data_IF_722665894030
#
_entry.id   IF_722665894030
#
_cell.length_a   1.000
_cell.length_b   1.000
_cell.length_c   1.000
_cell.angle_alpha   90.00
_cell.angle_beta   90.00
_cell.angle_gamma   90.00
#
_symmetry.space_group_name_H-M   'P 1'
#
loop_
_entity.id
_entity.type
_entity.pdbx_description
1 polymer ?
#
# COMPACT_ATOMS: atom_id res chain seq x y z
N UNK A 1 14.82 8.83 -5.28
CA UNK A 1 15.06 7.47 -4.92
C UNK A 1 13.31 6.80 -5.31
N UNK A 2 13.72 5.32 -6.20
CA UNK A 2 12.39 4.82 -6.80
C UNK A 2 11.81 4.08 -5.64
N UNK A 3 11.82 4.01 -4.45
CA UNK A 3 10.63 3.92 -3.44
C UNK A 3 9.84 5.18 -3.10
N UNK A 4 10.73 7.15 -3.17
CA UNK A 4 9.86 7.50 -3.44
C UNK A 4 8.69 8.13 -4.00
N UNK A 5 9.04 7.58 -4.90
CA UNK A 5 8.42 7.87 -6.28
C UNK A 5 7.15 6.65 -6.04
N UNK A 6 7.24 5.59 -5.74
CA UNK A 6 5.93 4.50 -5.54
C UNK A 6 5.24 5.19 -4.39
N UNK A 7 5.49 5.10 -2.83
CA UNK A 7 4.96 6.15 -2.50
C UNK A 7 3.99 7.65 -2.79
N UNK A 8 4.60 8.20 -4.02
CA UNK A 8 4.12 9.59 -4.45
C UNK A 8 2.58 9.21 -5.21
N UNK A 9 2.35 7.66 -6.31
CA UNK A 9 2.30 7.17 -7.13
C UNK A 9 0.62 6.55 -6.45
N UNK A 10 -0.41 7.56 -7.56
CA UNK A 10 -1.96 6.68 -7.31
C UNK A 10 -2.02 5.25 -7.86
N UNK A 11 -1.26 4.75 -8.71
CA UNK A 11 -1.79 3.58 -8.88
C UNK A 11 -0.28 3.17 -9.90
N UNK A 12 0.22 1.81 -10.19
CA UNK A 12 1.31 1.87 -11.62
C UNK A 12 1.51 0.24 -11.81
N UNK A 13 2.54 0.33 -13.03
CA UNK A 13 3.08 -0.83 -13.46
C UNK A 13 4.59 -0.66 -13.45
N UNK A 14 4.85 -1.69 -12.42
CA UNK A 14 6.50 -1.66 -12.20
C UNK A 14 6.65 -2.95 -12.82
N UNK A 15 7.74 -2.14 -13.87
CA UNK A 15 8.54 -3.71 -15.19
C UNK A 15 9.72 -4.24 -15.06
N UNK A 16 10.57 -5.27 -13.98
CA UNK A 16 11.68 -5.39 -13.73
C UNK A 16 12.42 -6.05 -14.79
N UNK A 17 12.94 -5.24 -16.12
CA UNK A 17 13.56 -6.14 -16.94
C UNK A 17 15.10 -5.42 -17.05
N UNK A 18 16.21 -6.69 -17.15
CA UNK A 18 17.33 -6.19 -16.92
C UNK A 18 18.03 -5.68 -15.60
N UNK A 19 18.48 -4.39 -15.89
CA UNK A 19 19.03 -3.76 -14.87
C UNK A 19 18.11 -2.75 -14.35
N UNK A 20 16.62 -2.55 -14.80
CA UNK A 20 16.31 -1.38 -14.86
C UNK A 20 14.90 -1.83 -14.46
N UNK A 21 13.87 -0.95 -13.24
CA UNK A 21 12.43 -0.67 -13.17
C UNK A 21 12.10 0.36 -13.73
N UNK A 22 10.85 -0.19 -15.03
CA UNK A 22 10.06 0.75 -16.22
C UNK A 22 8.90 1.16 -14.99
N UNK A 23 8.66 2.42 -14.91
CA UNK A 23 7.50 2.65 -14.03
C UNK A 23 6.19 3.14 -15.28
N UNK A 24 5.58 2.79 -15.10
CA UNK A 24 4.01 3.40 -15.86
C UNK A 24 3.40 3.67 -14.70
N UNK A 25 3.03 4.96 -14.58
CA UNK A 25 2.01 5.79 -13.24
C UNK A 25 0.97 6.32 -14.15
N UNK A 26 0.02 5.67 -13.03
CA UNK A 26 -1.47 6.30 -13.41
C UNK A 26 -2.55 7.26 -12.68
N UNK A 27 -3.36 7.58 -12.21
CA UNK A 27 -3.83 8.78 -11.28
C UNK A 27 -4.89 8.20 -10.53
N UNK A 28 -4.83 6.59 -11.08
CA UNK A 28 -6.09 6.23 -10.48
C UNK A 28 -6.02 4.31 -10.85
N UNK A 29 -6.48 3.61 -10.13
CA UNK A 29 -6.56 2.24 -10.74
C UNK A 29 -7.23 1.54 -11.47
N UNK A 30 -8.28 2.47 -11.56
CA UNK A 30 -9.55 2.20 -12.85
C UNK A 30 -8.90 2.55 -13.54
N UNK A 31 -7.75 3.45 -14.14
CA UNK A 31 -6.74 4.08 -15.18
C UNK A 31 -6.14 2.95 -15.33
N UNK A 32 -5.41 2.71 -14.63
CA UNK A 32 -4.25 1.76 -15.10
C UNK A 32 -5.15 0.29 -15.50
N UNK A 33 -6.56 -0.23 -14.66
CA UNK A 33 -7.31 -1.23 -15.24
C UNK A 33 -7.82 -1.17 -16.68
N UNK A 34 -8.46 0.29 -17.42
CA UNK A 34 -8.49 0.41 -18.40
C UNK A 34 -7.31 0.43 -19.17
N UNK A 35 -6.09 1.06 -19.01
CA UNK A 35 -4.62 0.82 -20.15
C UNK A 35 -4.56 -0.71 -20.01
N UNK A 36 -4.94 -1.90 -19.14
CA UNK A 36 -4.28 -2.89 -19.07
C UNK A 36 -5.18 -3.94 -19.96
N UNK A 37 -6.63 -3.78 -19.92
CA UNK A 37 -7.66 -4.44 -20.55
C UNK A 37 -8.26 -3.97 -21.81
N UNK A 38 -7.93 -2.53 -21.93
CA UNK A 38 -8.71 -2.07 -23.51
C UNK A 38 -7.27 -1.35 -24.14
N UNK A 39 -6.11 -1.21 -23.89
CA UNK A 39 -5.20 -0.43 -24.25
C UNK A 39 -5.16 0.72 -24.49
N UNK A 40 -5.45 1.29 -23.54
CA UNK A 40 -6.16 2.92 -23.41
C UNK A 40 -4.87 3.60 -22.94
N UNK A 41 -4.30 4.36 -23.61
CA UNK A 41 -3.12 5.42 -23.43
C UNK A 41 -3.41 6.72 -22.28
N UNK A 42 -3.22 6.04 -20.79
CA UNK A 42 -4.02 7.24 -19.73
C UNK A 42 -2.88 7.06 -18.76
N UNK A 43 -1.94 6.52 -19.09
CA UNK A 43 -0.79 7.13 -18.15
C UNK A 43 -0.60 8.28 -17.84
N UNK A 44 0.13 8.70 -16.77
CA UNK A 44 0.32 10.10 -16.28
C UNK A 44 1.73 10.33 -15.95
N UNK A 45 2.52 9.06 -15.98
CA UNK A 45 3.95 9.46 -16.08
C UNK A 45 4.80 8.47 -16.10
N UNK A 46 5.77 8.60 -17.05
CA UNK A 46 7.01 7.17 -17.20
C UNK A 46 8.39 7.33 -16.45
N UNK A 47 8.43 6.64 -16.19
CA UNK A 47 10.18 7.09 -15.68
C UNK A 47 11.04 5.36 -15.49
N UNK A 48 12.06 5.56 -15.33
CA UNK A 48 13.03 4.22 -15.91
C UNK A 48 14.02 5.06 -14.43
N UNK A 49 14.82 3.87 -13.49
CA UNK A 49 15.07 3.34 -12.67
C UNK A 49 15.73 2.47 -12.65
N UNK A 50 17.52 2.83 -12.05
CA UNK A 50 18.35 1.08 -11.68
C UNK A 50 17.60 0.59 -10.65
N UNK A 51 17.64 -0.95 -10.99
CA UNK A 51 17.81 -1.90 -9.80
C UNK A 51 18.76 -1.64 -8.73
N UNK A 52 17.82 -1.48 -7.76
CA UNK A 52 18.88 -1.00 -6.42
C UNK A 52 18.70 -2.64 -5.61
N UNK A 53 19.43 -2.75 -4.88
CA UNK A 53 19.73 -4.10 -4.22
C UNK A 53 18.74 -4.45 -3.03
N UNK A 54 18.32 -3.15 -2.64
CA UNK A 54 17.27 -2.35 -1.58
C UNK A 54 15.76 -3.21 -2.08
N UNK A 55 15.06 -3.99 -1.37
CA UNK A 55 13.67 -4.61 -1.45
C UNK A 55 12.72 -3.26 -1.26
N UNK A 56 11.70 -3.18 -1.94
CA UNK A 56 11.24 -2.10 -2.05
C UNK A 56 9.45 -2.03 -1.33
N UNK A 57 9.41 -1.54 -0.64
CA UNK A 57 8.38 -1.49 -0.13
C UNK A 57 6.78 -1.20 -0.06
N UNK A 58 6.09 -2.24 -0.81
CA UNK A 58 5.07 -1.99 -0.73
C UNK A 58 4.28 -1.88 -0.02
N UNK A 59 4.14 -2.07 1.06
CA UNK A 59 3.62 -1.53 2.01
C UNK A 59 3.16 -0.37 2.12
N UNK A 60 3.80 0.56 1.66
CA UNK A 60 3.92 2.35 2.08
C UNK A 60 2.54 3.06 0.72
N UNK A 61 2.78 2.10 -0.28
CA UNK A 61 1.38 2.32 -1.29
C UNK A 61 0.41 3.14 -0.82
N UNK A 62 -0.23 3.96 -1.38
CA UNK A 62 -1.14 4.37 -1.00
C UNK A 62 -2.70 4.04 -0.99
N UNK A 63 -3.08 4.33 -0.07
CA UNK A 63 -4.91 3.34 0.03
C UNK A 63 -5.64 3.60 -1.42
N UNK A 64 -5.79 2.60 -1.46
CA UNK A 64 -6.62 2.35 -3.07
C UNK A 64 -5.57 2.55 -4.20
N UNK A 65 -4.14 2.48 -4.28
CA UNK A 65 -3.97 2.41 -5.10
C UNK A 65 -3.22 0.76 -5.79
N UNK A 66 -3.81 0.46 -6.73
CA UNK A 66 -2.89 -0.74 -7.32
C UNK A 66 -1.63 -0.07 -8.13
N UNK A 67 -1.10 -1.66 -7.69
CA UNK A 67 0.61 -1.65 -8.10
C UNK A 67 0.36 -3.26 -8.84
N UNK A 68 0.66 -3.48 -9.83
CA UNK A 68 1.41 -4.47 -11.11
C UNK A 68 2.46 -5.06 -10.60
N UNK A 69 2.80 -5.64 -10.57
CA UNK A 69 5.13 -5.78 -10.42
C UNK A 69 4.97 -7.07 -11.76
N UNK A 70 5.47 -6.58 -12.45
CA UNK A 70 5.90 -7.22 -13.76
C UNK A 70 7.25 -7.42 -13.40
N UNK A 71 7.90 -9.10 -14.34
CA UNK A 71 9.06 -9.29 -14.57
C UNK A 71 9.72 -9.39 -15.95
N UNK A 72 10.30 -8.91 -16.67
CA UNK A 72 10.62 -9.04 -17.94
C UNK A 72 8.85 -9.29 -18.65
N UNK A 73 8.32 -8.81 -18.60
CA UNK A 73 6.83 -8.17 -19.15
C UNK A 73 5.83 -9.08 -18.17
N UNK A 74 6.23 -10.44 -17.38
CA UNK A 74 5.06 -11.20 -16.94
C UNK A 74 4.85 -10.79 -15.74
N UNK A 75 4.28 -11.05 -15.48
CA UNK A 75 2.95 -10.62 -14.33
C UNK A 75 3.48 -11.07 -12.68
N UNK A 76 3.71 -10.37 -12.19
CA UNK A 76 4.65 -11.68 -10.96
C UNK A 76 3.72 -11.28 -9.70
N UNK A 77 3.01 -10.34 -9.26
CA UNK A 77 2.29 -10.10 -7.82
C UNK A 77 1.07 -8.97 -8.35
N UNK A 78 0.42 -8.61 -7.75
CA UNK A 78 -0.52 -7.11 -7.42
C UNK A 78 -0.72 -7.01 -6.02
N UNK A 79 -0.63 -5.52 -5.81
CA UNK A 79 -1.04 -5.12 -4.37
C UNK A 79 -2.02 -3.64 -4.96
N UNK A 80 -3.21 -4.21 -3.84
CA UNK A 80 -3.65 -3.20 -3.75
C UNK A 80 -4.50 -2.75 -1.94
N UNK A 81 -3.67 -1.97 -1.37
CA UNK A 81 -5.02 -2.17 -0.22
C UNK A 81 -6.36 -0.90 -0.31
N UNK A 82 -7.38 -1.92 0.47
CA UNK A 82 -8.87 -0.87 0.83
C UNK A 82 -8.71 -1.06 2.23
N UNK A 83 -9.25 0.45 2.72
CA UNK A 83 -9.06 0.98 4.03
C UNK A 83 -10.25 -0.12 4.19
N UNK A 84 -10.18 -0.67 5.73
CA UNK A 84 -10.89 -1.58 6.49
C UNK A 84 -11.38 -0.77 7.70
N UNK A 85 -10.83 0.00 8.41
CA UNK A 85 -10.81 1.49 9.29
C UNK A 85 -10.06 2.37 9.36
N UNK A 86 -10.20 3.37 9.60
CA UNK A 86 -9.27 4.88 9.83
C UNK A 86 -10.03 5.24 11.17
N UNK A 87 -9.24 5.42 11.92
CA UNK A 87 -8.96 6.43 13.11
C UNK A 87 -7.85 7.26 14.19
N UNK A 88 -8.42 8.14 14.83
CA UNK A 88 -7.17 9.31 15.35
C UNK A 88 -6.62 8.25 16.57
N UNK A 89 -6.01 8.43 16.97
CA UNK A 89 -5.52 8.05 18.80
C UNK A 89 -4.40 9.17 18.75
N UNK A 90 -5.23 9.37 20.44
CA UNK A 90 -4.13 10.58 21.29
C UNK A 90 -3.18 9.64 22.28
N UNK A 91 -1.84 9.98 21.77
CA UNK A 91 -0.70 9.48 22.57
C UNK A 91 -0.02 11.06 23.43
N UNK A 92 0.95 10.05 24.62
CA UNK A 92 2.13 11.67 24.82
C UNK A 92 3.48 10.89 24.32
N UNK A 93 4.13 12.02 23.73
CA UNK A 93 5.40 11.25 23.08
C UNK A 93 6.58 11.65 24.81
N UNK A 94 8.07 11.22 24.30
CA UNK A 94 8.80 11.15 25.29
C UNK A 94 8.95 12.57 26.56
N UNK A 95 8.37 13.67 25.34
CA UNK A 95 8.36 14.65 26.43
C UNK A 95 7.06 15.12 27.19
N UNK A 96 6.11 14.41 26.95
CA UNK A 96 4.66 14.44 27.87
C UNK A 96 4.10 15.72 27.06
N UNK A 97 4.24 15.62 25.72
CA UNK A 97 3.11 16.45 24.87
C UNK A 97 1.91 15.85 24.15
N UNK A 98 0.76 16.03 24.31
CA UNK A 98 -0.06 15.55 23.57
C UNK A 98 0.33 15.65 21.88
N UNK A 99 0.51 14.12 21.29
CA UNK A 99 0.18 14.00 19.80
C UNK A 99 -0.82 12.92 19.50
N UNK A 100 -1.56 13.33 18.43
CA UNK A 100 -2.64 12.60 17.71
C UNK A 100 -1.80 11.93 16.29
N UNK A 101 -2.29 10.60 16.37
CA UNK A 101 -1.36 9.95 15.03
C UNK A 101 -2.87 9.38 14.35
N UNK A 102 -3.25 9.28 12.90
CA UNK A 102 -3.99 8.61 12.56
C UNK A 102 -3.32 7.30 11.74
N UNK A 103 -4.11 6.19 12.50
CA UNK A 103 -3.79 4.63 11.91
C UNK A 103 -5.07 4.37 11.03
N UNK A 104 -4.50 3.97 9.90
CA UNK A 104 -5.21 3.35 8.75
C UNK A 104 -4.90 1.65 8.76
N UNK A 105 -6.10 1.08 8.99
CA UNK A 105 -6.00 -0.44 8.81
C UNK A 105 -6.47 -0.57 7.28
N UNK A 106 -5.79 -1.19 6.70
CA UNK A 106 -6.17 -1.84 5.66
C UNK A 106 -5.86 -3.34 4.72
N UNK A 107 -6.53 -3.48 4.37
CA UNK A 107 -6.35 -5.01 3.35
C UNK A 107 -6.06 -5.05 2.18
N UNK A 108 -5.44 -5.41 1.80
CA UNK A 108 -4.69 -5.95 0.48
C UNK A 108 -5.75 -7.14 -0.08
N UNK A 109 -6.41 -6.67 -0.58
CA UNK A 109 -7.43 -7.32 -2.12
C UNK A 109 -6.72 -8.63 -2.68
N UNK A 110 -5.73 -8.68 -3.04
CA UNK A 110 -4.76 -9.53 -3.91
C UNK A 110 -3.95 -10.56 -2.57
N UNK A 111 -3.48 -10.08 -1.89
CA UNK A 111 -3.03 -11.26 -0.47
C UNK A 111 -3.43 -11.82 0.53
N UNK A 112 -4.80 -10.83 0.83
CA UNK A 112 -5.44 -10.84 1.92
C UNK A 112 -4.92 -10.60 3.61
N UNK A 113 -3.61 -10.09 3.20
CA UNK A 113 -3.18 -9.56 4.23
C UNK A 113 -3.43 -8.05 4.74
N UNK A 114 -3.63 -8.45 6.38
CA UNK A 114 -4.11 -7.24 7.20
C UNK A 114 -2.55 -5.78 7.06
N UNK A 115 -2.90 -4.39 7.21
CA UNK A 115 -1.51 -3.44 6.92
C UNK A 115 -2.31 -2.62 8.09
N UNK A 116 -1.31 -2.50 8.90
CA UNK A 116 -1.05 -1.53 10.09
C UNK A 116 -0.29 -0.28 9.38
N UNK A 117 -1.53 0.78 8.87
CA UNK A 117 -0.67 1.92 8.58
C UNK A 117 -0.66 3.05 9.48
N UNK A 118 0.87 3.62 9.01
CA UNK A 118 0.49 5.37 9.72
C UNK A 118 1.48 5.87 8.76
N UNK A 119 1.69 7.24 9.31
CA UNK A 119 2.85 8.10 8.39
C UNK A 119 4.37 7.77 8.84
N UNK A 120 4.54 6.98 10.02
CA UNK A 120 5.90 6.50 10.10
C UNK A 120 5.95 4.91 10.24
N UNK A 121 5.41 4.15 10.51
CA UNK A 121 4.83 2.95 10.70
C UNK A 121 4.43 1.96 9.88
N UNK A 122 4.79 1.10 8.66
CA UNK A 122 3.96 -0.10 8.18
C UNK A 122 4.09 -1.74 8.54
N UNK A 123 3.10 -2.04 9.10
CA UNK A 123 3.14 -3.35 9.18
C UNK A 123 2.42 -4.04 8.71
N UNK A 124 2.85 -5.57 7.85
CA UNK A 124 1.93 -6.24 7.71
C UNK A 124 1.50 -7.97 8.41
N UNK A 125 0.46 -7.97 8.49
CA UNK A 125 -0.20 -9.31 9.45
C UNK A 125 -0.98 -10.58 8.35
N UNK A 126 -0.57 -11.86 8.39
CA UNK A 126 -1.48 -12.79 7.94
C UNK A 126 -3.03 -12.86 7.80
N UNK A 127 -3.28 -12.86 9.46
CA UNK A 127 -4.43 -12.55 9.95
C UNK A 127 -5.31 -11.57 10.48
N UNK A 128 -6.41 -11.41 10.90
CA UNK A 128 -7.20 -9.95 11.81
C UNK A 128 -6.23 -10.53 13.35
N UNK A 129 -6.45 -11.74 13.71
CA UNK A 129 -6.38 -12.35 15.24
C UNK A 129 -4.53 -11.37 15.39
N UNK A 130 -4.03 -11.72 14.05
CA UNK A 130 -2.29 -11.43 14.38
C UNK A 130 -2.42 -9.71 14.59
N UNK A 131 -3.36 -9.16 13.58
CA UNK A 131 -3.29 -7.85 13.80
C UNK A 131 -3.84 -7.48 15.00
N UNK A 132 -4.75 -7.36 15.15
CA UNK A 132 -5.46 -7.59 16.69
C UNK A 132 -4.36 -8.09 18.28
N UNK A 133 -3.75 -8.64 18.26
CA UNK A 133 -2.94 -8.81 18.98
C UNK A 133 -1.54 -8.60 19.18
N UNK A 134 -1.10 -7.77 18.22
CA UNK A 134 -0.30 -6.65 17.67
C UNK A 134 -0.86 -5.36 18.54
N UNK A 135 -1.82 -5.18 17.91
CA UNK A 135 -2.73 -3.50 17.92
C UNK A 135 -2.89 -3.92 20.50
N UNK A 136 -3.37 -4.85 20.93
CA UNK A 136 -3.68 -4.67 22.28
C UNK A 136 -2.16 -5.19 22.99
N UNK A 137 -1.09 -5.85 22.37
CA UNK A 137 0.01 -5.73 22.79
C UNK A 137 1.07 -4.48 23.00
N UNK A 138 0.77 -3.48 21.65
CA UNK A 138 1.29 -2.36 21.73
C UNK A 138 0.91 -1.09 22.06
N UNK A 139 -0.18 -0.90 22.02
CA UNK A 139 -1.35 0.03 22.61
C UNK A 139 -2.71 0.12 23.28
N UNK A 140 -2.60 -1.19 24.12
CA UNK A 140 -3.78 -1.77 25.03
C UNK A 140 -5.03 -1.26 23.99
N UNK A 141 -5.10 -1.40 22.98
CA UNK A 141 -6.44 -1.43 22.15
C UNK A 141 -7.01 -2.37 21.36
N UNK A 142 -8.49 -2.18 21.10
CA UNK A 142 -8.99 -3.46 20.41
C UNK A 142 -9.73 -3.26 19.30
N UNK A 143 -9.55 -3.06 18.36
CA UNK A 143 -10.44 -3.22 16.87
C UNK A 143 -11.83 -3.68 16.74
N UNK A 144 -12.73 -3.30 16.98
CA UNK A 144 -13.93 -3.92 16.46
C UNK A 144 -14.46 -4.14 15.16
N UNK A 145 -14.43 -5.29 14.90
CA UNK A 145 -14.85 -5.83 13.75
C UNK A 145 -16.52 -5.10 13.63
N UNK A 146 -16.60 -3.69 13.02
CA UNK A 146 -17.96 -3.49 11.82
C UNK A 146 -17.84 -3.52 11.05
N UNK A 147 -18.27 -4.93 10.21
CA UNK A 147 -18.33 -4.77 8.89
C UNK A 147 -19.09 -3.81 7.91
N UNK A 148 -18.21 -2.52 7.83
CA UNK A 148 -18.77 -1.56 6.49
C UNK A 148 -18.65 -3.33 5.21
N UNK A 149 -19.79 -3.37 4.54
CA UNK A 149 -19.91 -4.23 3.29
C UNK A 149 -19.34 -3.69 2.29
N UNK A 150 -18.20 -4.34 2.46
CA UNK A 150 -16.75 -3.94 1.36
C UNK A 150 -17.63 -4.98 -0.25
N UNK A 151 -18.96 -4.21 -0.57
CA UNK A 151 -19.55 -4.88 -1.52
C UNK A 151 -18.53 -4.62 -2.71
N UNK A 152 -18.05 -6.26 -3.11
CA UNK A 152 -16.79 -6.20 -4.22
C UNK A 152 -17.71 -6.23 -5.44
#
# INVERSE_FOLDING_TARGET
MLQERIEELSSAILDFSGDYVYVTGFKSHERLLSHSSKGIDNWSSKGRYPITKSELDYKRIKTNALFVIMENGLEKAKYQFKEFKKYSQKFKDTNGLQKTRVITIRKCVYTNQFNYFTMEESYLFASFDALQSFLVERFNHEVDLVESEVNI
#
